data_IF_669527072430
#
_entry.id   IF_669527072430
#
_cell.length_a   1.000
_cell.length_b   1.000
_cell.length_c   1.000
_cell.angle_alpha   90.00
_cell.angle_beta   90.00
_cell.angle_gamma   90.00
#
_symmetry.space_group_name_H-M   'P 1'
#
loop_
_entity.id
_entity.type
_entity.pdbx_description
1 polymer ?
#
# COMPACT_ATOMS: atom_id res chain seq x y z
N UNK A 1 8.70 -11.20 4.82
CA UNK A 1 7.43 -10.63 5.21
C UNK A 1 7.54 -9.22 5.89
N UNK A 2 8.51 -9.06 6.31
CA UNK A 2 8.86 -7.39 6.92
C UNK A 2 9.34 -6.37 6.10
N UNK A 3 9.50 -6.47 4.80
CA UNK A 3 10.28 -5.43 4.30
C UNK A 3 8.83 -4.37 4.03
N UNK A 4 7.73 -5.29 3.44
CA UNK A 4 6.41 -4.91 3.16
C UNK A 4 5.83 -3.97 4.06
N UNK A 5 5.59 -4.27 5.19
CA UNK A 5 5.26 -3.71 6.19
C UNK A 5 5.91 -2.44 6.61
N UNK A 6 7.50 -2.01 6.63
CA UNK A 6 8.39 -1.54 7.03
C UNK A 6 7.95 -0.41 6.14
N UNK A 7 7.71 -0.38 4.93
CA UNK A 7 7.28 0.50 3.56
C UNK A 7 5.97 1.08 3.99
N UNK A 8 4.88 0.23 4.16
CA UNK A 8 3.31 0.58 4.48
C UNK A 8 3.32 1.36 5.80
N UNK A 9 4.15 1.16 6.96
CA UNK A 9 3.94 2.04 8.07
C UNK A 9 4.60 3.51 7.60
N UNK A 10 5.66 3.98 6.54
CA UNK A 10 6.07 5.02 6.43
C UNK A 10 5.35 5.65 5.66
N UNK A 11 4.21 5.31 5.10
CA UNK A 11 2.68 5.67 4.01
C UNK A 11 1.74 5.96 4.54
N UNK A 12 1.06 5.40 5.57
CA UNK A 12 -0.03 5.26 6.56
C UNK A 12 0.43 6.38 7.87
N UNK A 13 0.02 7.66 7.08
CA UNK A 13 0.81 9.02 8.09
C UNK A 13 -0.60 9.16 9.28
N UNK A 14 -1.85 8.25 9.30
CA UNK A 14 -2.52 8.52 10.49
C UNK A 14 -3.09 7.31 11.01
N UNK A 15 -1.59 6.08 10.83
CA UNK A 15 -2.00 5.07 11.80
C UNK A 15 -3.22 4.00 11.27
N UNK A 16 -3.77 4.37 10.85
CA UNK A 16 -5.27 3.56 10.68
C UNK A 16 -4.78 2.12 9.78
N UNK A 17 -4.10 1.87 9.27
CA UNK A 17 -3.81 0.55 8.48
C UNK A 17 -4.14 0.31 7.15
N UNK A 18 -3.99 1.79 6.58
CA UNK A 18 -4.82 1.98 5.03
C UNK A 18 -3.67 3.25 4.85
N UNK A 19 -3.88 3.35 3.48
CA UNK A 19 -3.27 4.42 2.52
C UNK A 19 -4.17 5.19 1.79
N UNK A 20 -4.80 6.15 2.54
CA UNK A 20 -5.47 7.03 1.44
C UNK A 20 -4.92 7.87 0.37
N UNK A 21 -5.38 8.11 -1.01
CA UNK A 21 -5.34 9.06 -1.91
C UNK A 21 -4.45 10.20 -1.41
N UNK A 22 -5.17 11.21 -0.01
CA UNK A 22 -4.68 11.93 0.50
C UNK A 22 -3.80 12.05 1.01
N UNK A 23 -3.10 10.55 1.51
CA UNK A 23 -2.30 10.34 2.41
C UNK A 23 -0.97 9.84 1.72
N UNK A 24 -1.11 9.71 0.44
CA UNK A 24 -0.05 9.47 -0.63
C UNK A 24 0.29 10.53 -1.38
N UNK A 25 1.66 10.27 -1.61
CA UNK A 25 2.02 11.72 -2.21
C UNK A 25 1.72 11.63 -4.10
N UNK A 26 1.60 12.55 -4.25
CA UNK A 26 0.74 12.90 -5.86
C UNK A 26 1.67 12.01 -6.71
N UNK A 27 2.57 11.80 -6.48
CA UNK A 27 3.84 10.95 -7.67
C UNK A 27 3.80 9.26 -7.29
N UNK A 28 3.20 9.01 -6.04
CA UNK A 28 3.33 7.58 -5.58
C UNK A 28 2.42 6.32 -7.02
N UNK A 29 2.72 6.02 -7.28
CA UNK A 29 1.71 4.91 -8.19
C UNK A 29 0.75 4.23 -7.36
N UNK A 30 0.11 5.69 -6.89
CA UNK A 30 -0.89 5.00 -5.94
C UNK A 30 -2.06 3.71 -6.81
N UNK A 31 -2.34 4.32 -8.39
CA UNK A 31 -3.52 3.31 -9.02
C UNK A 31 -2.94 1.75 -9.47
N UNK A 32 -1.47 1.68 -9.25
CA UNK A 32 -0.91 0.66 -8.83
C UNK A 32 -0.64 -0.27 -7.36
N UNK A 33 -1.20 0.19 -6.66
CA UNK A 33 -1.34 -0.07 -5.72
C UNK A 33 -2.67 -0.34 -4.87
N UNK A 34 -3.29 0.52 -5.19
CA UNK A 34 -4.78 -0.11 -5.63
C UNK A 34 -5.32 -0.70 -6.27
N UNK A 35 -5.72 -2.07 -6.34
CA UNK A 35 -6.08 -3.21 -6.61
C UNK A 35 -7.53 -3.13 -7.11
N UNK A 36 -8.72 -2.74 -6.17
CA UNK A 36 -9.53 -2.47 -6.56
C UNK A 36 -10.37 -1.62 -7.04
N UNK A 37 -9.81 -0.16 -6.82
CA UNK A 37 -10.08 1.29 -7.33
C UNK A 37 -11.09 1.80 -6.62
N UNK A 38 -10.40 1.63 -4.96
CA UNK A 38 -11.40 2.30 -3.76
C UNK A 38 -10.96 3.32 -3.63
N UNK A 39 -9.62 4.34 -4.22
CA UNK A 39 -8.44 5.16 -3.56
C UNK A 39 -8.02 5.08 -2.41
N UNK A 40 -7.85 3.95 -1.90
CA UNK A 40 -7.53 3.13 -0.57
C UNK A 40 -6.61 2.41 -0.53
N UNK A 41 -5.48 2.12 -0.17
CA UNK A 41 -4.44 0.95 -0.40
C UNK A 41 -4.75 0.22 0.93
N UNK A 42 -5.37 -0.66 1.60
CA UNK A 42 -5.28 -1.55 2.51
C UNK A 42 -4.55 -2.45 2.64
N UNK A 43 -4.11 -2.72 4.37
CA UNK A 43 -3.07 -3.85 4.35
C UNK A 43 -3.00 -5.30 3.69
N UNK A 44 -4.30 -5.53 3.53
CA UNK A 44 -4.38 -6.68 2.57
C UNK A 44 -4.04 -6.74 1.19
N UNK A 45 -4.26 -5.34 0.72
CA UNK A 45 -3.84 -5.52 -0.63
C UNK A 45 -2.52 -5.42 -1.13
N UNK A 46 -2.04 -4.29 -0.25
CA UNK A 46 -0.47 -4.11 0.28
C UNK A 46 0.39 -5.67 0.20
N UNK A 47 -0.43 -6.38 1.31
CA UNK A 47 -0.01 -8.19 1.15
C UNK A 47 -0.02 -8.69 0.11
N UNK A 48 -0.93 -8.73 -0.53
CA UNK A 48 -1.23 -9.51 -1.42
C UNK A 48 -0.09 -8.90 -3.01
N UNK A 49 -0.06 -7.41 -3.02
CA UNK A 49 0.86 -7.10 -3.72
C UNK A 49 2.42 -7.89 -3.64
N UNK A 50 2.59 -7.57 -2.08
CA UNK A 50 3.86 -7.66 -2.23
C UNK A 50 4.44 -9.40 -2.20
N UNK A 51 3.33 -10.24 -1.87
CA UNK A 51 3.33 -11.63 -2.12
C UNK A 51 3.48 -11.70 -3.80
N UNK A 52 2.50 -11.56 -4.34
CA UNK A 52 2.39 -11.73 -5.88
C UNK A 52 4.11 -11.32 -6.51
N UNK A 53 5.19 -9.73 -5.73
CA UNK A 53 6.13 -9.74 -6.41
C UNK A 53 7.12 -10.61 -5.69
N UNK A 54 6.69 -11.41 -5.04
CA UNK A 54 8.06 -12.20 -3.95
C UNK A 54 8.38 -13.77 -4.72
N UNK A 55 7.10 -13.63 -6.03
CA UNK A 55 7.28 -14.68 -6.58
C UNK A 55 8.12 -14.96 -7.96
N UNK A 56 9.13 -14.73 -7.96
CA UNK A 56 10.19 -15.35 -8.94
C UNK A 56 10.98 -16.17 -8.69
#
# INVERSE_FOLDING_TARGET
MARAIAMFRRLDRNGDGKIQRDEAPPRAPFDRLDADGDGVVTREEWMEMSARRSGR
#
